data_IF_368186240240
#
_entry.id   IF_368186240240
#
_cell.length_a   1.000
_cell.length_b   1.000
_cell.length_c   1.000
_cell.angle_alpha   90.00
_cell.angle_beta   90.00
_cell.angle_gamma   90.00
#
_symmetry.space_group_name_H-M   'P 1'
#
loop_
_entity.id
_entity.type
_entity.pdbx_description
1 polymer ?
#
# COMPACT_ATOMS: atom_id res chain seq x y z
N UNK A 1 -59.01 -8.18 24.41
CA UNK A 1 -58.99 -9.19 23.22
C UNK A 1 -58.00 -9.21 22.64
N UNK A 2 -57.08 -9.68 22.37
CA UNK A 2 -55.75 -10.01 21.57
C UNK A 2 -55.35 -11.12 21.60
N UNK A 3 -55.68 -11.48 20.15
CA UNK A 3 -55.01 -13.07 19.80
C UNK A 3 -53.38 -12.58 19.06
N UNK A 4 -52.87 -13.97 20.38
CA UNK A 4 -51.41 -14.33 20.36
C UNK A 4 -51.07 -14.89 18.42
N UNK A 5 -50.15 -14.55 18.07
CA UNK A 5 -49.96 -14.66 16.45
C UNK A 5 -48.38 -15.58 16.88
N UNK A 6 -48.55 -17.07 16.84
CA UNK A 6 -47.35 -18.00 17.06
C UNK A 6 -46.59 -17.96 15.39
N UNK A 7 -45.11 -17.55 15.68
CA UNK A 7 -44.59 -17.74 14.07
C UNK A 7 -44.41 -19.22 13.80
N UNK A 8 -44.56 -19.80 12.41
CA UNK A 8 -44.07 -21.11 12.28
C UNK A 8 -42.03 -21.48 11.88
N UNK A 9 -42.07 -22.44 12.64
CA UNK A 9 -40.57 -22.73 12.68
C UNK A 9 -39.57 -22.59 10.71
N UNK A 10 -38.58 -22.71 11.14
CA UNK A 10 -37.87 -22.15 9.70
C UNK A 10 -37.67 -24.03 9.07
N UNK A 11 -38.14 -23.79 7.82
CA UNK A 11 -37.76 -25.06 6.81
C UNK A 11 -36.43 -25.84 6.73
N UNK A 12 -35.96 -26.73 6.91
CA UNK A 12 -34.56 -27.28 6.81
C UNK A 12 -34.08 -27.16 5.58
N UNK A 13 -32.95 -26.45 5.19
CA UNK A 13 -32.53 -26.59 4.34
C UNK A 13 -31.42 -27.77 4.12
N UNK A 14 -31.57 -28.43 3.32
CA UNK A 14 -31.17 -30.05 3.09
C UNK A 14 -29.95 -29.73 2.52
N UNK A 15 -28.66 -29.96 3.80
CA UNK A 15 -26.88 -29.82 3.67
C UNK A 15 -26.78 -30.74 2.67
N UNK A 16 -25.64 -30.08 1.84
CA UNK A 16 -25.65 -31.00 0.90
C UNK A 16 -24.30 -31.62 1.22
N UNK A 17 -24.71 -33.28 1.21
CA UNK A 17 -23.74 -34.21 1.44
C UNK A 17 -21.73 -33.47 1.27
N UNK A 18 -21.23 -33.96 2.19
CA UNK A 18 -19.81 -33.54 2.19
C UNK A 18 -18.68 -34.29 1.02
N UNK A 19 -19.63 -35.54 0.20
CA UNK A 19 -18.99 -36.12 -0.94
C UNK A 19 -19.05 -35.25 -2.25
N UNK A 20 -20.31 -34.42 -1.95
CA UNK A 20 -20.59 -33.21 -3.38
C UNK A 20 -19.08 -32.12 -3.12
N UNK A 21 -18.91 -31.88 -2.12
CA UNK A 21 -18.14 -30.53 -1.84
C UNK A 21 -16.30 -31.34 -2.11
N UNK A 22 -16.17 -32.40 -2.21
CA UNK A 22 -15.17 -33.37 -2.53
C UNK A 22 -15.08 -33.48 -4.18
N UNK A 23 -15.72 -33.79 -4.28
CA UNK A 23 -15.78 -33.76 -6.05
C UNK A 23 -15.79 -32.30 -6.78
N UNK A 24 -16.41 -31.28 -6.37
CA UNK A 24 -16.51 -29.80 -6.55
C UNK A 24 -14.40 -29.50 -6.34
N UNK A 25 -14.05 -29.85 -5.56
CA UNK A 25 -12.84 -29.37 -4.95
C UNK A 25 -11.76 -30.02 -5.93
N UNK A 26 -12.13 -31.57 -6.16
CA UNK A 26 -11.25 -32.09 -7.18
C UNK A 26 -11.74 -31.95 -8.90
N UNK A 27 -12.62 -31.63 -9.15
CA UNK A 27 -12.73 -30.87 -10.18
C UNK A 27 -11.94 -29.23 -10.14
N UNK A 28 -11.94 -28.69 -9.60
CA UNK A 28 -11.79 -27.11 -9.42
C UNK A 28 -10.18 -27.35 -9.31
N UNK A 29 -9.59 -28.21 -8.72
CA UNK A 29 -8.03 -28.60 -9.07
C UNK A 29 -7.43 -29.43 -9.95
N UNK A 30 -8.24 -30.05 -10.97
CA UNK A 30 -8.05 -30.70 -12.25
C UNK A 30 -8.34 -29.95 -13.63
N UNK A 31 -8.93 -28.47 -13.32
CA UNK A 31 -8.69 -27.85 -14.41
C UNK A 31 -7.57 -27.53 -14.79
N UNK A 32 -7.48 -27.67 -16.51
CA UNK A 32 -6.23 -27.89 -17.21
C UNK A 32 -6.42 -26.28 -17.54
N UNK A 33 -6.86 -25.44 -17.02
CA UNK A 33 -6.91 -23.53 -17.60
C UNK A 33 -5.96 -23.11 -16.37
N UNK A 34 -5.75 -23.66 -15.51
CA UNK A 34 -5.17 -23.09 -14.00
C UNK A 34 -3.56 -22.16 -14.84
N UNK A 35 -3.29 -20.93 -15.26
CA UNK A 35 -2.19 -20.33 -15.35
C UNK A 35 -0.91 -21.19 -14.04
N UNK A 36 0.09 -21.86 -14.77
CA UNK A 36 1.07 -22.16 -13.76
C UNK A 36 1.17 -21.77 -12.78
N UNK A 37 0.94 -21.75 -11.20
CA UNK A 37 1.80 -21.20 -10.38
C UNK A 37 3.22 -20.79 -10.07
N UNK A 38 3.90 -21.46 -11.11
CA UNK A 38 5.47 -20.92 -11.60
C UNK A 38 5.35 -19.52 -12.60
N UNK A 39 4.08 -19.07 -13.39
CA UNK A 39 4.13 -18.21 -14.25
C UNK A 39 3.49 -16.75 -13.03
N UNK A 40 2.86 -17.43 -11.97
CA UNK A 40 2.54 -16.07 -10.74
C UNK A 40 3.52 -15.39 -10.25
N UNK A 41 4.18 -16.28 -9.74
CA UNK A 41 5.38 -15.61 -8.80
C UNK A 41 6.86 -15.67 -10.05
N UNK A 42 6.47 -15.59 -11.12
CA UNK A 42 7.33 -13.69 -12.00
C UNK A 42 6.54 -13.37 -12.44
N UNK A 43 5.63 -12.97 -11.95
CA UNK A 43 5.05 -11.77 -12.36
C UNK A 43 6.12 -10.44 -12.47
N UNK A 44 5.98 -9.22 -13.20
CA UNK A 44 7.15 -8.36 -12.58
C UNK A 44 6.67 -6.93 -11.40
N UNK A 45 6.66 -6.95 -10.28
CA UNK A 45 6.35 -6.52 -9.58
C UNK A 45 6.15 -4.82 -9.52
N UNK A 46 5.27 -4.13 -9.13
CA UNK A 46 4.83 -3.37 -9.99
C UNK A 46 6.06 -2.21 -9.68
N UNK A 47 6.17 -1.67 -8.86
CA UNK A 47 7.66 -1.06 -9.06
C UNK A 47 9.28 -1.06 -9.62
N UNK A 48 9.49 -2.95 -10.10
CA UNK A 48 10.07 -3.22 -11.39
C UNK A 48 9.70 -2.63 -12.71
N UNK A 49 8.40 -2.49 -13.11
CA UNK A 49 7.37 -1.64 -14.34
C UNK A 49 7.78 -0.40 -14.78
N UNK A 50 7.96 0.79 -13.46
CA UNK A 50 8.30 1.82 -13.20
C UNK A 50 9.36 1.94 -14.26
N UNK A 51 9.46 3.00 -14.69
CA UNK A 51 10.95 3.52 -15.20
C UNK A 51 11.91 4.34 -14.21
N UNK A 52 13.29 3.77 -14.29
CA UNK A 52 14.40 4.86 -13.59
C UNK A 52 13.85 6.28 -13.51
N UNK A 53 14.54 6.50 -12.25
CA UNK A 53 15.08 8.05 -12.30
C UNK A 53 15.46 9.13 -13.38
N UNK A 54 15.16 9.76 -13.83
CA UNK A 54 15.91 10.92 -15.07
C UNK A 54 16.98 11.92 -14.16
N UNK A 55 17.67 12.85 -14.60
CA UNK A 55 18.28 13.67 -14.25
C UNK A 55 17.32 14.63 -14.50
N UNK A 56 17.19 15.15 -12.89
CA UNK A 56 16.21 16.62 -12.52
C UNK A 56 16.93 17.64 -11.62
N UNK A 57 17.14 18.54 -11.78
CA UNK A 57 17.38 19.69 -11.55
C UNK A 57 16.11 19.42 -9.83
N UNK A 58 17.16 20.24 -8.77
CA UNK A 58 16.14 20.58 -7.77
C UNK A 58 16.39 22.19 -7.87
N UNK A 59 15.44 22.90 -8.52
CA UNK A 59 14.98 24.39 -8.66
C UNK A 59 14.46 24.97 -7.41
N UNK A 60 15.35 25.91 -6.92
CA UNK A 60 14.98 26.43 -6.09
C UNK A 60 13.43 27.39 -6.43
N UNK A 61 12.74 27.92 -5.03
CA UNK A 61 11.57 28.66 -5.51
C UNK A 61 12.08 30.41 -6.02
N UNK A 62 13.23 30.65 -5.65
CA UNK A 62 13.86 31.74 -5.84
C UNK A 62 14.38 31.45 -7.31
N UNK A 63 14.14 32.69 -8.42
CA UNK A 63 14.36 32.48 -9.74
C UNK A 63 15.77 32.69 -10.10
N UNK A 64 16.10 33.69 -9.32
CA UNK A 64 18.01 33.91 -9.41
C UNK A 64 18.81 32.93 -8.73
N UNK A 65 18.38 32.02 -8.18
CA UNK A 65 19.48 30.86 -7.72
C UNK A 65 19.56 29.75 -8.76
N UNK A 66 20.52 29.65 -8.65
CA UNK A 66 21.24 28.40 -9.51
C UNK A 66 20.83 26.75 -8.74
N UNK A 67 20.27 26.06 -9.57
CA UNK A 67 20.19 24.86 -8.72
C UNK A 67 21.91 24.11 -8.43
N UNK A 68 21.75 23.56 -6.96
CA UNK A 68 22.47 22.90 -6.65
C UNK A 68 22.47 21.90 -6.63
N UNK A 69 21.69 21.13 -6.54
CA UNK A 69 21.05 19.61 -6.24
C UNK A 69 20.44 19.05 -7.74
N UNK A 70 20.62 17.80 -7.70
CA UNK A 70 19.83 17.15 -9.17
C UNK A 70 19.95 15.60 -8.77
N UNK A 71 18.53 15.35 -9.02
CA UNK A 71 18.40 13.69 -8.97
C UNK A 71 18.98 12.95 -9.52
N UNK A 72 20.05 12.17 -9.45
CA UNK A 72 20.53 10.82 -9.97
C UNK A 72 19.73 10.54 -11.22
N UNK A 73 19.82 10.25 -12.61
CA UNK A 73 19.40 9.10 -13.13
C UNK A 73 19.88 7.75 -12.62
N UNK A 74 18.85 6.59 -12.77
CA UNK A 74 18.97 5.19 -12.76
C UNK A 74 18.83 4.68 -11.90
N UNK A 75 17.98 5.21 -10.65
CA UNK A 75 17.79 4.95 -9.58
C UNK A 75 16.34 3.84 -9.81
N UNK A 76 16.28 2.97 -9.36
CA UNK A 76 14.65 2.21 -9.59
C UNK A 76 13.94 2.97 -8.65
N UNK A 77 12.88 2.75 -8.92
CA UNK A 77 11.52 3.29 -8.19
C UNK A 77 11.56 2.50 -6.80
N UNK A 78 11.72 1.72 -6.22
CA UNK A 78 12.20 0.63 -5.26
C UNK A 78 12.79 1.95 -4.00
N UNK A 79 13.87 1.96 -4.19
CA UNK A 79 15.42 2.72 -3.79
C UNK A 79 15.02 4.07 -3.91
N UNK A 80 14.16 4.60 -5.14
CA UNK A 80 14.18 6.03 -5.11
C UNK A 80 12.44 6.61 -3.86
N UNK A 81 11.20 5.95 -3.76
CA UNK A 81 10.75 5.22 -3.00
C UNK A 81 10.76 5.65 -1.45
N UNK A 82 11.93 4.50 -1.21
CA UNK A 82 12.23 4.38 0.41
C UNK A 82 13.08 5.75 0.75
N UNK A 83 13.89 6.24 -0.26
CA UNK A 83 14.81 7.37 -0.14
C UNK A 83 14.00 8.51 0.31
N UNK A 84 12.34 8.72 -0.63
CA UNK A 84 11.82 9.97 -0.09
C UNK A 84 10.72 9.74 1.11
N UNK A 85 10.68 8.29 1.38
CA UNK A 85 10.54 8.19 2.89
C UNK A 85 11.24 8.59 4.23
N UNK A 86 12.35 8.22 3.75
CA UNK A 86 13.30 8.55 4.92
C UNK A 86 13.32 10.59 4.85
N UNK A 87 13.82 10.86 4.04
CA UNK A 87 13.34 12.42 3.97
C UNK A 87 12.01 12.87 4.29
N UNK A 88 10.59 12.13 3.88
CA UNK A 88 9.55 12.65 5.14
C UNK A 88 9.43 12.83 6.74
N UNK A 89 10.37 11.22 6.86
CA UNK A 89 10.37 10.92 8.17
C UNK A 89 11.69 12.27 9.15
N UNK A 90 12.87 12.58 8.22
CA UNK A 90 13.41 13.71 8.84
C UNK A 90 12.58 14.99 8.79
N UNK A 91 11.89 15.37 8.07
CA UNK A 91 10.82 16.31 7.84
C UNK A 91 9.76 16.11 8.74
N UNK A 92 9.61 15.16 8.99
CA UNK A 92 8.43 14.71 10.35
C UNK A 92 9.24 15.01 11.91
N UNK A 93 10.66 14.57 11.78
CA UNK A 93 11.07 14.62 13.09
C UNK A 93 11.89 16.14 13.23
N UNK A 94 11.96 16.84 12.12
CA UNK A 94 12.56 18.16 12.34
C UNK A 94 11.53 19.33 12.66
N UNK A 95 9.83 19.17 12.14
CA UNK A 95 8.40 19.52 12.70
C UNK A 95 8.20 19.58 14.31
N UNK A 96 7.92 18.32 14.36
CA UNK A 96 7.62 18.27 15.85
C UNK A 96 8.24 19.32 16.61
N UNK A 97 10.10 18.90 16.40
CA UNK A 97 10.62 20.16 17.50
C UNK A 97 10.37 21.43 17.01
N UNK A 98 10.17 21.84 15.70
CA UNK A 98 9.91 23.60 15.85
C UNK A 98 8.19 23.79 15.88
N UNK A 99 7.61 22.46 16.01
CA UNK A 99 6.37 23.23 16.61
C UNK A 99 6.21 23.53 18.24
N UNK A 100 6.88 22.97 18.87
CA UNK A 100 7.06 23.21 20.75
C UNK A 100 7.24 24.79 20.35
N UNK A 101 7.76 25.34 19.81
CA UNK A 101 8.19 26.89 19.94
C UNK A 101 7.50 27.85 18.67
N UNK A 102 6.60 27.69 18.38
CA UNK A 102 5.53 28.51 17.52
C UNK A 102 4.42 28.87 18.49
N UNK A 103 4.06 30.22 18.04
CA UNK A 103 2.57 30.73 18.53
C UNK A 103 1.42 29.61 18.02
N UNK A 104 0.48 29.82 19.00
CA UNK A 104 -0.49 29.18 18.87
C UNK A 104 -1.10 29.21 17.23
N UNK A 105 -1.20 30.59 16.80
CA UNK A 105 -1.93 30.26 15.21
C UNK A 105 -1.08 29.48 14.10
N UNK A 106 0.54 30.12 14.33
CA UNK A 106 1.51 29.48 13.46
C UNK A 106 1.78 27.87 13.77
N UNK A 107 1.37 27.83 15.21
CA UNK A 107 1.36 26.42 15.36
C UNK A 107 0.57 25.33 14.70
N UNK A 108 -1.14 25.80 14.52
CA UNK A 108 -1.96 25.49 13.90
C UNK A 108 -1.68 25.19 12.21
N UNK A 109 -1.18 26.20 11.91
CA UNK A 109 -0.88 26.14 10.91
C UNK A 109 0.25 25.38 10.12
N UNK A 110 1.26 24.63 11.48
CA UNK A 110 2.51 23.94 10.94
C UNK A 110 2.23 22.85 11.12
N UNK A 111 0.88 22.38 12.14
CA UNK A 111 0.50 21.48 12.37
C UNK A 111 -0.27 20.60 11.31
N UNK A 112 -1.28 21.53 10.13
CA UNK A 112 -2.00 21.14 8.93
C UNK A 112 -0.68 20.98 8.25
N UNK A 113 0.30 21.60 7.66
CA UNK A 113 1.35 21.20 7.03
C UNK A 113 2.36 19.87 7.42
N UNK A 114 2.30 19.89 8.46
CA UNK A 114 2.90 18.42 8.97
C UNK A 114 2.29 17.42 8.90
N UNK A 115 1.03 17.46 9.34
CA UNK A 115 0.02 16.40 8.61
C UNK A 115 0.30 15.82 7.04
N UNK A 116 0.23 17.10 6.50
CA UNK A 116 0.26 16.47 4.75
C UNK A 116 1.35 16.05 4.61
N UNK A 117 2.47 15.88 5.05
CA UNK A 117 4.08 15.15 5.49
C UNK A 117 3.67 13.83 5.70
N UNK A 118 2.79 13.62 6.89
CA UNK A 118 2.38 12.70 7.76
C UNK A 118 2.01 11.38 6.63
N UNK A 119 1.17 12.26 6.07
CA UNK A 119 -0.27 11.10 4.76
C UNK A 119 0.99 10.73 3.89
N UNK A 120 1.63 11.83 3.65
CA UNK A 120 2.72 11.72 1.95
C UNK A 120 3.50 10.22 2.39
N UNK A 121 4.16 10.50 3.54
CA UNK A 121 5.14 9.22 4.21
C UNK A 121 4.64 7.96 4.24
N UNK A 122 3.13 7.87 4.72
CA UNK A 122 2.14 6.82 4.67
C UNK A 122 1.72 5.93 3.94
N UNK A 123 1.31 6.76 2.67
CA UNK A 123 1.18 6.38 1.57
C UNK A 123 2.65 6.27 0.84
N UNK A 124 3.65 6.36 0.80
CA UNK A 124 4.62 6.13 0.50
C UNK A 124 5.29 4.42 1.21
N UNK A 125 4.88 4.60 2.26
CA UNK A 125 5.49 3.55 3.57
C UNK A 125 4.44 2.21 2.60
N UNK A 126 3.37 2.46 2.03
CA UNK A 126 2.24 1.76 1.78
C UNK A 126 2.38 1.06 0.58
N UNK A 127 2.73 1.57 -0.51
CA UNK A 127 3.40 1.38 -1.62
C UNK A 127 4.55 0.47 -1.74
N UNK A 128 5.33 0.39 -0.76
CA UNK A 128 7.00 -0.42 -0.54
C UNK A 128 6.30 -1.25 0.08
N UNK A 129 5.41 -1.68 0.90
CA UNK A 129 5.16 -2.66 1.36
C UNK A 129 3.88 -3.67 0.86
N UNK A 130 3.20 -3.17 -0.37
CA UNK A 130 2.55 -3.56 -1.18
C UNK A 130 2.95 -4.48 -2.14
N UNK A 131 4.19 -3.23 -2.58
CA UNK A 131 5.41 -4.17 -3.83
C UNK A 131 5.73 -5.26 -3.36
N UNK A 132 6.36 -5.43 -1.43
CA UNK A 132 7.22 -6.53 -1.41
C UNK A 132 6.32 -7.61 -0.86
N UNK A 133 4.82 -7.39 -0.85
CA UNK A 133 3.82 -8.62 -0.11
C UNK A 133 4.09 -9.76 -1.78
N UNK A 134 3.70 -9.18 -2.78
CA UNK A 134 3.11 -10.13 -4.16
C UNK A 134 3.99 -11.42 -4.65
N UNK A 135 5.11 -11.57 -3.18
CA UNK A 135 6.60 -12.88 -3.36
C UNK A 135 5.83 -14.14 -2.31
N UNK A 136 5.48 -13.85 -1.27
CA UNK A 136 5.43 -14.85 0.13
C UNK A 136 3.75 -15.56 0.06
N UNK A 137 3.96 -16.39 -1.04
CA UNK A 137 2.73 -17.57 -0.95
C UNK A 137 3.58 -18.73 -0.43
N UNK A 138 4.16 -18.82 1.17
CA UNK A 138 5.17 -19.73 1.59
C UNK A 138 4.14 -21.32 1.81
N UNK A 139 4.99 -22.07 0.98
CA UNK A 139 4.34 -23.12 1.55
C UNK A 139 4.51 -23.75 2.60
N UNK A 140 3.43 -23.86 3.60
CA UNK A 140 3.82 -24.85 5.15
C UNK A 140 3.47 -26.32 4.38
N UNK A 141 4.04 -26.67 5.21
CA UNK A 141 4.35 -28.34 5.00
C UNK A 141 3.79 -29.40 5.23
#
# INVERSE_FOLDING_TARGET
MTKKITPDPPTAGKVPNTHDKDVFLCQILNDPSRPDESEVANAPRLLDTLTFTCSKPVTPQARDKPSLFAIQPGINAQDALTYVSHLLEAAELNGDEISLHANPVERALFWNMLHSVEVARAVVDALLEGSSSSGQASPEG
#
